data_IF_692099518142
#
_entry.id   IF_692099518142
#
_cell.length_a   1.000
_cell.length_b   1.000
_cell.length_c   1.000
_cell.angle_alpha   90.00
_cell.angle_beta   90.00
_cell.angle_gamma   90.00
#
_symmetry.space_group_name_H-M   'P 1'
#
loop_
_entity.id
_entity.type
_entity.pdbx_description
1 polymer ?
#
# COMPACT_ATOMS: atom_id res chain seq x y z
N UNK A 1 7.20 13.38 -0.98
CA UNK A 1 6.60 11.91 -1.63
C UNK A 1 5.45 11.48 -0.49
N UNK A 2 4.31 11.31 -1.88
CA UNK A 2 3.28 10.47 -1.35
C UNK A 2 3.32 8.84 -1.63
N UNK A 3 2.99 8.37 -0.81
CA UNK A 3 3.14 6.63 -0.81
C UNK A 3 1.20 6.62 -0.14
N UNK A 4 0.99 4.90 -1.54
CA UNK A 4 -0.43 4.63 -1.30
C UNK A 4 -0.34 3.42 -0.76
N UNK A 5 -0.42 2.69 -0.07
CA UNK A 5 -0.36 1.34 0.59
C UNK A 5 -1.71 0.95 0.31
N UNK A 6 -1.36 -0.19 -0.50
CA UNK A 6 -2.95 -1.57 -0.76
C UNK A 6 -2.81 -3.01 -0.43
N UNK A 7 -3.83 -2.97 0.64
CA UNK A 7 -3.32 -4.29 1.07
C UNK A 7 -3.70 -3.97 2.92
N UNK A 8 -4.60 -3.78 3.80
CA UNK A 8 -4.46 -3.72 5.10
C UNK A 8 -4.08 -5.11 6.11
N UNK A 9 -3.30 -5.92 5.52
CA UNK A 9 -2.90 -6.72 6.39
C UNK A 9 -1.75 -6.52 6.82
N UNK A 10 -1.04 -7.65 7.48
CA UNK A 10 -0.09 -7.02 9.02
C UNK A 10 1.38 -6.30 8.42
N UNK A 11 1.34 -6.81 6.74
CA UNK A 11 2.51 -6.12 6.47
C UNK A 11 2.11 -4.39 5.95
N UNK A 12 1.28 -4.25 5.58
CA UNK A 12 0.75 -3.35 4.76
C UNK A 12 0.17 -2.24 5.77
N UNK A 13 0.10 -2.56 7.15
CA UNK A 13 -0.53 -1.59 8.36
C UNK A 13 0.84 -1.60 9.04
N UNK A 14 2.28 -2.23 9.09
CA UNK A 14 3.34 -1.86 9.46
C UNK A 14 3.92 -0.84 8.55
N UNK A 15 4.22 -0.93 7.89
CA UNK A 15 4.91 -0.37 6.51
C UNK A 15 3.72 1.02 6.65
N UNK A 16 2.93 1.38 7.09
CA UNK A 16 1.89 2.32 6.77
C UNK A 16 1.93 3.04 7.86
N UNK A 17 2.41 2.37 8.73
CA UNK A 17 2.66 3.44 10.44
C UNK A 17 3.85 3.71 10.66
N UNK A 18 4.83 2.87 10.07
CA UNK A 18 6.46 3.47 9.87
C UNK A 18 6.52 4.23 8.94
N UNK A 19 6.01 4.33 8.09
CA UNK A 19 6.44 5.78 6.93
C UNK A 19 5.23 7.06 7.67
N UNK A 20 4.96 6.49 8.48
CA UNK A 20 3.90 7.71 9.22
C UNK A 20 4.71 7.94 10.19
N UNK A 21 4.91 7.65 10.95
CA UNK A 21 5.57 8.10 12.15
C UNK A 21 7.32 8.44 11.79
N UNK A 22 7.84 8.25 10.45
CA UNK A 22 8.80 9.07 9.92
C UNK A 22 8.29 10.19 9.21
N UNK A 23 7.43 10.57 9.54
CA UNK A 23 6.88 11.94 8.67
C UNK A 23 6.52 12.15 6.88
N UNK A 24 6.54 10.69 6.21
CA UNK A 24 5.87 10.66 5.28
C UNK A 24 4.63 10.73 5.10
N UNK A 25 3.84 11.17 4.21
CA UNK A 25 2.55 11.32 3.66
C UNK A 25 2.29 10.18 2.69
N UNK A 26 1.77 9.43 3.93
CA UNK A 26 0.86 8.09 3.57
C UNK A 26 -0.02 7.50 3.83
N UNK A 27 -1.03 6.72 3.03
CA UNK A 27 -2.55 6.39 3.00
C UNK A 27 -2.87 5.10 2.81
N UNK A 28 -3.50 4.60 3.42
CA UNK A 28 -3.71 3.28 3.21
C UNK A 28 -5.09 2.81 2.72
N UNK A 29 -4.89 2.26 1.89
CA UNK A 29 -6.76 1.64 0.59
C UNK A 29 -7.05 0.11 1.00
N UNK A 30 -8.28 0.39 1.71
CA UNK A 30 -8.78 -0.69 2.27
C UNK A 30 -10.36 -0.66 1.64
N UNK A 31 -10.48 -1.47 0.56
CA UNK A 31 -11.81 -1.66 0.41
C UNK A 31 -13.06 -1.99 1.11
N UNK A 32 -12.69 -2.41 2.52
CA UNK A 32 -13.75 -2.19 3.40
C UNK A 32 -14.09 -1.50 4.19
N UNK A 33 -15.21 -0.87 4.32
CA UNK A 33 -15.68 -0.21 4.62
C UNK A 33 -15.59 -0.29 6.42
N UNK A 34 -16.38 -1.17 6.87
CA UNK A 34 -16.28 -1.30 7.95
C UNK A 34 -14.11 -1.33 8.76
N UNK A 35 -13.83 -2.12 8.56
CA UNK A 35 -12.43 -2.28 8.93
C UNK A 35 -11.47 -0.47 8.28
N UNK A 36 -11.77 -0.11 7.23
CA UNK A 36 -11.38 1.09 7.42
C UNK A 36 -11.95 2.02 8.60
N UNK A 37 -12.98 2.18 8.79
CA UNK A 37 -13.45 3.01 9.90
C UNK A 37 -12.85 2.97 11.11
N UNK A 38 -12.45 1.55 11.23
CA UNK A 38 -11.87 0.99 12.98
C UNK A 38 -10.60 1.64 12.54
N UNK A 39 -9.64 1.38 11.35
CA UNK A 39 -8.15 1.93 11.56
C UNK A 39 -8.08 3.57 11.41
N UNK A 40 -9.61 4.41 11.14
CA UNK A 40 -9.47 5.86 11.37
C UNK A 40 -9.66 6.35 12.60
N UNK A 41 -10.63 5.50 13.40
CA UNK A 41 -10.73 5.67 14.50
C UNK A 41 -9.76 5.43 15.19
N UNK A 42 -9.00 4.09 14.92
CA UNK A 42 -8.12 3.83 16.29
C UNK A 42 -6.59 3.74 15.86
N UNK A 43 -6.36 4.08 14.96
CA UNK A 43 -5.26 4.19 14.36
C UNK A 43 -3.87 2.70 14.32
N UNK A 44 -3.28 2.72 13.86
CA UNK A 44 -2.19 1.75 13.61
C UNK A 44 -1.31 1.64 14.70
N UNK A 45 -1.21 0.61 15.94
CA UNK A 45 -0.33 0.08 16.95
C UNK A 45 0.54 -0.49 16.27
N UNK A 46 1.85 0.14 16.51
CA UNK A 46 3.03 -0.68 16.63
C UNK A 46 3.74 -0.86 17.80
N UNK A 47 3.94 -2.00 18.27
CA UNK A 47 5.46 -2.14 18.99
C UNK A 47 6.72 -2.54 18.57
N UNK A 48 7.30 -2.29 19.68
CA UNK A 48 8.70 -2.00 19.17
C UNK A 48 9.69 -1.73 20.67
N UNK A 49 11.31 -2.18 20.46
CA UNK A 49 12.18 -2.22 21.28
C UNK A 49 12.34 -0.84 21.78
N UNK A 50 11.70 0.77 21.20
CA UNK A 50 11.90 1.41 21.68
C UNK A 50 10.44 2.22 22.36
N UNK A 51 9.10 1.78 22.46
CA UNK A 51 8.22 1.56 22.91
C UNK A 51 7.17 1.30 22.03
N UNK A 52 5.96 1.38 22.21
CA UNK A 52 4.70 1.50 21.36
C UNK A 52 4.25 2.39 21.07
N UNK A 53 3.85 2.67 19.89
CA UNK A 53 3.12 3.93 18.96
C UNK A 53 1.74 3.79 18.30
N UNK A 54 1.26 4.66 18.34
CA UNK A 54 0.43 4.66 17.16
C UNK A 54 0.34 5.59 16.53
N UNK A 55 -0.05 5.23 15.26
CA UNK A 55 0.20 5.93 14.03
C UNK A 55 -1.31 6.36 13.26
N UNK A 56 -1.80 7.69 13.69
CA UNK A 56 -3.13 7.79 13.08
C UNK A 56 -3.05 7.75 11.38
N UNK A 57 -2.60 6.93 10.35
CA UNK A 57 -2.64 6.57 9.48
C UNK A 57 -4.30 6.55 8.27
N UNK A 58 -4.38 7.95 7.48
CA UNK A 58 -5.48 7.94 6.98
C UNK A 58 -5.62 6.55 6.11
N UNK A 59 -6.84 5.97 6.09
CA UNK A 59 -7.89 4.89 5.02
C UNK A 59 -8.93 5.44 4.51
N UNK A 60 -8.08 5.03 3.17
CA UNK A 60 -9.43 5.77 2.17
C UNK A 60 -10.38 4.35 1.57
N UNK A 61 -11.02 4.42 0.73
CA UNK A 61 -12.06 3.23 0.63
C UNK A 61 -12.29 2.98 -1.11
N UNK A 62 -11.68 4.30 -1.50
CA UNK A 62 -11.86 4.42 -2.76
C UNK A 62 -10.31 5.29 -3.14
N UNK A 63 -10.21 5.17 -4.73
CA UNK A 63 -8.77 5.16 -5.23
C UNK A 63 -9.40 6.73 -5.89
N UNK A 64 -10.24 6.52 -6.43
CA UNK A 64 -10.80 8.58 -7.35
C UNK A 64 -9.88 9.25 -6.39
N UNK A 65 -9.05 10.11 -7.09
CA UNK A 65 -8.90 11.63 -6.71
C UNK A 65 -7.87 11.32 -5.88
N UNK A 66 -7.04 10.02 -5.70
CA UNK A 66 -5.07 9.85 -5.49
C UNK A 66 -4.24 9.96 -6.08
N UNK A 67 -3.54 10.81 -5.87
CA UNK A 67 -2.07 11.04 -6.87
C UNK A 67 -0.92 10.48 -5.84
N UNK A 68 -0.95 9.60 -5.76
CA UNK A 68 0.54 8.75 -5.18
C UNK A 68 1.71 9.36 -5.99
N UNK A 69 2.87 9.01 -5.40
CA UNK A 69 3.95 8.99 -5.99
C UNK A 69 4.77 7.64 -6.15
N UNK A 70 4.26 6.95 -4.84
CA UNK A 70 4.46 5.11 -5.23
C UNK A 70 3.32 4.61 -4.73
N UNK A 71 3.14 3.64 -5.12
CA UNK A 71 2.14 2.41 -4.59
C UNK A 71 2.82 1.27 -4.03
N UNK A 72 2.52 0.46 -2.50
CA UNK A 72 3.12 -0.33 -2.53
C UNK A 72 1.61 -1.30 -2.15
N UNK A 73 2.18 -2.40 -3.17
CA UNK A 73 1.07 -3.50 -3.13
C UNK A 73 1.45 -4.56 -1.96
N UNK A 74 0.67 -4.91 -1.27
CA UNK A 74 0.84 -6.06 -0.25
C UNK A 74 -0.20 -6.50 0.34
N UNK A 75 -1.28 -6.74 -1.26
CA UNK A 75 -2.25 -7.99 -0.78
C UNK A 75 -1.32 -9.43 -0.90
N UNK A 76 -2.24 -10.05 -0.92
CA UNK A 76 -1.99 -11.50 -1.28
C UNK A 76 -1.69 -12.04 -2.73
N UNK A 77 -0.65 -12.67 -2.66
CA UNK A 77 0.01 -12.86 -4.07
C UNK A 77 -1.05 -12.78 -5.21
N UNK A 78 -2.47 -13.91 -4.83
CA UNK A 78 -3.59 -13.76 -5.74
C UNK A 78 -4.31 -13.14 -5.73
N UNK A 79 -4.01 -12.01 -5.02
CA UNK A 79 -4.93 -10.69 -5.62
C UNK A 79 -4.05 -9.74 -6.36
N UNK A 80 -2.91 -9.74 -6.47
CA UNK A 80 -1.95 -8.81 -7.08
C UNK A 80 -2.20 -8.25 -8.01
N UNK A 81 -2.81 -9.55 -9.04
CA UNK A 81 -3.21 -9.13 -10.42
C UNK A 81 -4.75 -8.18 -10.24
N UNK A 82 -5.62 -8.30 -9.47
CA UNK A 82 -6.70 -7.78 -9.34
C UNK A 82 -6.42 -6.30 -9.01
N UNK A 83 -5.91 -6.27 -8.16
CA UNK A 83 -5.35 -4.76 -7.50
C UNK A 83 -4.18 -4.03 -8.33
N UNK A 84 -3.41 -4.49 -8.88
CA UNK A 84 -2.84 -3.84 -10.04
C UNK A 84 -4.09 -3.15 -11.43
N UNK A 85 -4.97 -3.89 -11.96
CA UNK A 85 -5.82 -3.83 -12.87
C UNK A 85 -7.32 -2.24 -12.14
N UNK A 86 -7.18 -2.41 -11.25
CA UNK A 86 -7.66 -0.95 -10.21
C UNK A 86 -7.06 -0.07 -9.82
N UNK A 87 -5.80 -0.13 -10.21
CA UNK A 87 -4.92 1.29 -10.15
C UNK A 87 -4.54 1.46 -11.02
N UNK A 88 -4.21 0.94 -12.25
CA UNK A 88 -3.88 1.46 -13.15
C UNK A 88 -4.31 2.76 -13.99
N UNK A 89 -5.90 2.35 -14.07
CA UNK A 89 -6.48 3.78 -14.43
C UNK A 89 -6.94 4.83 -13.63
N UNK A 90 -6.33 4.80 -12.13
CA UNK A 90 -6.76 5.54 -11.26
C UNK A 90 -5.56 6.15 -10.49
N UNK A 91 -4.48 5.79 -11.11
CA UNK A 91 -3.16 6.09 -10.51
C UNK A 91 -2.71 7.17 -11.83
N UNK A 92 -1.82 8.56 -11.24
CA UNK A 92 -0.82 9.37 -12.61
C UNK A 92 -0.34 7.91 -13.41
N UNK A 93 0.49 8.93 -14.64
CA UNK A 93 1.28 7.92 -15.25
C UNK A 93 2.84 7.84 -14.67
N UNK A 94 3.03 8.98 -13.72
CA UNK A 94 4.36 8.94 -13.39
C UNK A 94 4.20 7.96 -12.20
N UNK A 95 3.34 7.68 -11.48
CA UNK A 95 3.24 6.31 -10.25
C UNK A 95 3.75 5.53 -10.61
N UNK A 96 4.86 5.18 -9.66
CA UNK A 96 5.74 3.85 -9.15
C UNK A 96 5.20 2.85 -8.82
N UNK A 97 5.20 1.54 -9.16
CA UNK A 97 4.71 0.51 -8.19
C UNK A 97 5.50 -0.50 -7.64
N UNK A 98 5.38 -0.93 -6.25
CA UNK A 98 6.50 -1.83 -5.73
C UNK A 98 5.49 -2.32 -5.07
N UNK A 99 5.85 -4.70 -4.89
CA UNK A 99 5.67 -5.37 -4.41
C UNK A 99 6.43 -5.79 -3.13
N UNK A 100 5.73 -6.03 -1.72
CA UNK A 100 6.65 -6.22 -1.13
C UNK A 100 6.20 -8.03 -1.05
N UNK A 101 5.75 -8.56 -1.37
CA UNK A 101 5.28 -9.93 -1.60
C UNK A 101 6.12 -11.18 -1.87
N UNK A 102 6.72 -11.74 -1.30
CA UNK A 102 7.56 -12.89 -1.63
C UNK A 102 7.11 -13.61 -2.76
N UNK A 103 6.11 -13.65 -3.93
CA UNK A 103 5.68 -14.74 -4.51
C UNK A 103 6.15 -14.76 -5.87
N UNK A 104 6.37 -15.67 -6.41
CA UNK A 104 7.08 -16.27 -7.69
C UNK A 104 5.87 -15.50 -8.91
N UNK A 105 6.27 -14.67 -9.52
CA UNK A 105 5.17 -13.86 -10.88
C UNK A 105 5.15 -12.28 -10.38
N UNK A 106 4.71 -12.19 -9.15
CA UNK A 106 4.39 -10.76 -8.80
C UNK A 106 5.02 -9.97 -9.16
N UNK A 107 6.31 -9.68 -9.76
CA UNK A 107 6.40 -8.75 -10.74
C UNK A 107 6.42 -8.48 -12.17
N UNK A 108 5.98 -9.90 -12.41
CA UNK A 108 6.04 -9.67 -13.48
C UNK A 108 4.19 -9.59 -14.07
N UNK A 109 3.02 -9.73 -13.13
CA UNK A 109 2.29 -9.88 -13.24
C UNK A 109 2.28 -8.19 -13.20
N UNK A 110 2.92 -7.58 -12.03
CA UNK A 110 2.96 -5.95 -12.09
C UNK A 110 3.10 -5.20 -13.71
N UNK A 111 4.58 -6.11 -14.29
CA UNK A 111 4.87 -5.23 -15.24
C UNK A 111 4.33 -5.49 -16.16
N UNK A 112 3.10 -6.66 -16.27
CA UNK A 112 2.10 -6.64 -17.64
C UNK A 112 1.30 -6.04 -17.69
N UNK A 113 0.62 -6.18 -16.40
CA UNK A 113 -0.29 -5.09 -16.38
C UNK A 113 -0.16 -3.30 -16.23
N UNK A 114 0.94 -2.82 -15.93
CA UNK A 114 0.78 -1.50 -15.57
C UNK A 114 1.97 -0.98 -16.68
N UNK A 115 3.26 -2.22 -16.82
CA UNK A 115 4.02 -1.95 -18.23
C UNK A 115 5.78 -1.89 -17.08
N UNK A 116 6.64 -2.10 -17.55
CA UNK A 116 7.54 -2.56 -16.91
C UNK A 116 8.09 -0.55 -16.43
N UNK A 117 8.02 -0.15 -16.75
CA UNK A 117 8.87 1.33 -16.59
C UNK A 117 8.02 2.04 -15.30
N UNK A 118 7.18 1.54 -14.75
CA UNK A 118 5.73 1.77 -13.69
C UNK A 118 6.42 0.80 -12.61
N UNK A 119 7.32 -0.20 -12.75
CA UNK A 119 7.09 -1.25 -11.51
C UNK A 119 8.34 -1.33 -10.98
N UNK A 120 8.95 -1.17 -9.41
CA UNK A 120 9.93 -1.39 -8.76
C UNK A 120 10.05 -2.84 -8.20
N UNK A 121 11.23 -3.22 -8.54
CA UNK A 121 11.26 -4.84 -8.06
C UNK A 121 10.68 -4.85 -6.46
N UNK A 122 10.61 -6.03 -5.77
CA UNK A 122 10.18 -6.75 -4.48
C UNK A 122 11.34 -6.32 -3.60
N UNK A 123 10.43 -5.98 -2.39
CA UNK A 123 11.87 -5.37 -1.82
C UNK A 123 12.07 -6.23 -0.21
N UNK A 124 11.15 -7.31 -0.18
CA UNK A 124 11.00 -8.59 0.95
C UNK A 124 12.03 -9.60 0.41
N UNK A 125 13.14 -9.60 1.82
CA UNK A 125 13.42 -11.43 1.25
C UNK A 125 12.81 -12.67 1.87
#
# INVERSE_FOLDING_TARGET
>A
MKFLIVGPGAMGCLFAARLHIGGFDVTLYDYNAVRADIINKKGISVEGVSGDYNAAVPVITELSGTDPDIVLICVKSNKTGDAAEGLKNRTPQKTLFATLQNGLGNIEILKEILGDNRVIGGITS
#
